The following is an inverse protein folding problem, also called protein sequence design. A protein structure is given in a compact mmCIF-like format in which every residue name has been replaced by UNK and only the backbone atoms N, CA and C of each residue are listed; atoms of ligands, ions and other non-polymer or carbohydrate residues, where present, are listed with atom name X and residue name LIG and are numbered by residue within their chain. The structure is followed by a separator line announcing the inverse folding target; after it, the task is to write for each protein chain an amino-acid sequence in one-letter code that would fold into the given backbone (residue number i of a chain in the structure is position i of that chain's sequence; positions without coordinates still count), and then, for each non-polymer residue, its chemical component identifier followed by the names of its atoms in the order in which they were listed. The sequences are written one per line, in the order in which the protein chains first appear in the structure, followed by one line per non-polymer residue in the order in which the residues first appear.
data_IF_990122473170
#
_entry.id   IF_990122473170
#
_cell.length_a   1.000
_cell.length_b   1.000
_cell.length_c   1.000
_cell.angle_alpha   90.00
_cell.angle_beta   90.00
_cell.angle_gamma   90.00
#
_symmetry.space_group_name_H-M   'P 1'
#
loop_
_entity.id
_entity.type
_entity.pdbx_description
1 polymer ?
#
# COMPACT_ATOMS: atom_id res chain seq x y z
N UNK A 1 5.75 -7.41 -7.48
CA UNK A 1 5.32 -7.76 -6.00
C UNK A 1 3.90 -7.21 -6.28
N UNK A 2 3.39 -7.76 -5.23
CA UNK A 2 1.88 -7.67 -5.19
C UNK A 2 1.60 -6.91 -4.23
N UNK A 3 0.92 -5.72 -3.84
CA UNK A 3 0.91 -4.86 -2.89
C UNK A 3 -0.93 -4.28 -2.45
N UNK A 4 -1.57 -5.10 -1.47
CA UNK A 4 -3.19 -3.79 -1.10
C UNK A 4 -3.18 -2.70 -0.82
N UNK A 5 -3.55 -1.66 -1.69
CA UNK A 5 -3.95 -0.04 -1.42
C UNK A 5 -4.98 -0.35 -1.25
N UNK A 6 -5.37 0.06 0.10
CA UNK A 6 -6.14 1.17 0.67
C UNK A 6 -6.55 2.32 0.73
N UNK A 7 -7.48 3.24 -0.66
CA UNK A 7 -7.29 4.66 -0.36
C UNK A 7 -8.11 5.35 0.76
N UNK A 8 -7.75 6.20 1.39
CA UNK A 8 -7.95 6.60 2.88
C UNK A 8 -8.84 7.90 2.48
N UNK A 9 -7.98 8.68 1.87
CA UNK A 9 -8.53 10.18 1.59
C UNK A 9 -8.16 10.46 0.09
N UNK A 10 -8.68 11.54 -0.58
CA UNK A 10 -9.30 11.55 -1.72
C UNK A 10 -9.55 13.41 -1.90
N UNK A 11 -8.86 13.98 -2.32
CA UNK A 11 -9.06 15.43 -2.43
C UNK A 11 -8.95 16.10 -3.70
N UNK A 12 -9.29 17.32 -4.67
CA UNK A 12 -9.07 17.50 -6.10
C UNK A 12 -8.72 16.63 -6.74
N UNK A 13 -9.16 15.81 -6.99
CA UNK A 13 -8.93 14.04 -7.77
C UNK A 13 -7.70 13.71 -7.55
N UNK A 14 -6.98 14.21 -6.38
CA UNK A 14 -5.89 13.53 -6.08
C UNK A 14 -6.27 12.69 -4.99
N UNK A 15 -5.23 11.62 -4.63
CA UNK A 15 -5.21 10.65 -3.95
C UNK A 15 -4.14 11.34 -2.68
N UNK A 16 -4.39 11.81 -1.77
CA UNK A 16 -3.63 12.02 -0.57
C UNK A 16 -2.89 11.49 0.42
N UNK A 17 -3.82 10.13 0.95
CA UNK A 17 -3.19 8.99 1.94
C UNK A 17 -3.88 7.71 1.47
N UNK A 18 -2.93 6.95 1.46
CA UNK A 18 -3.08 5.76 0.91
C UNK A 18 -2.39 5.15 2.34
N UNK A 19 -2.90 3.55 2.56
CA UNK A 19 -2.86 2.42 3.31
C UNK A 19 -2.15 1.60 2.53
N UNK A 20 -0.68 0.57 2.42
CA UNK A 20 -0.13 -0.53 1.97
C UNK A 20 -0.14 -1.36 2.68
N UNK A 21 -0.41 -2.28 2.63
CA UNK A 21 -0.50 -4.20 2.72
C UNK A 21 0.24 -4.66 2.41
N UNK A 22 1.10 -5.55 2.65
CA UNK A 22 2.13 -5.97 1.65
C UNK A 22 1.13 -7.57 2.01
N UNK A 23 0.99 -8.57 0.65
CA UNK A 23 0.35 -9.49 0.43
C UNK A 23 1.22 -10.61 0.68
N UNK A 24 2.39 -10.38 0.79
CA UNK A 24 3.36 -10.80 1.47
C UNK A 24 3.97 -11.03 3.06
N UNK A 25 4.36 -12.32 3.96
CA UNK A 25 4.31 -11.30 4.99
C UNK A 25 5.61 -10.68 4.93
N UNK A 26 6.11 -9.73 5.70
CA UNK A 26 6.97 -8.82 5.87
C UNK A 26 8.35 -9.52 5.91
N UNK A 27 8.34 -10.19 6.29
CA UNK A 27 9.51 -11.14 6.90
C UNK A 27 10.14 -11.56 5.53
N UNK A 28 9.40 -11.80 4.37
CA UNK A 28 9.94 -12.34 2.88
C UNK A 28 10.05 -11.35 1.95
N UNK A 29 9.81 -9.63 2.38
CA UNK A 29 9.69 -8.86 1.79
C UNK A 29 10.82 -7.81 2.53
N UNK A 30 11.89 -7.94 3.57
CA UNK A 30 13.01 -7.37 3.58
C UNK A 30 14.22 -8.39 3.09
N UNK A 31 13.94 -9.15 2.88
CA UNK A 31 15.22 -10.05 2.20
C UNK A 31 15.43 -9.96 0.61
N UNK A 32 14.74 -9.38 0.20
CA UNK A 32 14.73 -8.84 -1.11
C UNK A 32 15.50 -7.41 -1.74
#
# INVERSE_FOLDING_TARGET
EQYDIDILDVQENMIKQVKVVPVKPLRESVAE
#
